data_IF_848543709845
#
_entry.id   IF_848543709845
#
_cell.length_a   1.000
_cell.length_b   1.000
_cell.length_c   1.000
_cell.angle_alpha   90.00
_cell.angle_beta   90.00
_cell.angle_gamma   90.00
#
_symmetry.space_group_name_H-M   'P 1'
#
loop_
_entity.id
_entity.type
_entity.pdbx_description
1 polymer ?
#
# COMPACT_ATOMS: atom_id res chain seq x y z
N UNK A 1 4.93 14.97 -9.23
CA UNK A 1 4.10 14.39 -8.11
C UNK A 1 3.62 15.39 -7.29
N UNK A 2 1.83 16.30 -7.52
CA UNK A 2 1.66 17.23 -6.85
C UNK A 2 0.88 16.87 -5.13
N UNK A 3 1.38 16.81 -4.12
CA UNK A 3 1.33 16.74 -2.97
C UNK A 3 1.03 17.55 -1.60
N UNK A 4 0.42 18.19 -1.16
CA UNK A 4 0.61 19.36 0.09
C UNK A 4 1.52 19.57 0.22
N UNK A 5 2.02 20.46 0.37
CA UNK A 5 3.38 21.35 0.74
C UNK A 5 3.71 20.53 2.47
N UNK A 6 2.68 20.86 2.84
CA UNK A 6 2.54 19.69 4.57
C UNK A 6 2.51 18.97 4.34
N UNK A 7 2.43 18.28 4.01
CA UNK A 7 2.99 16.60 3.92
C UNK A 7 4.52 16.49 3.04
N UNK A 8 4.58 17.08 2.24
CA UNK A 8 6.04 17.24 2.13
C UNK A 8 6.97 17.75 3.36
N UNK A 9 6.81 18.47 4.03
CA UNK A 9 7.88 19.13 4.90
C UNK A 9 7.58 17.57 6.26
N UNK A 10 6.27 17.10 6.24
CA UNK A 10 6.30 16.46 7.37
C UNK A 10 6.99 14.67 7.26
N UNK A 11 7.03 14.61 5.68
CA UNK A 11 7.67 13.52 4.93
C UNK A 11 9.39 13.59 5.28
N UNK A 12 10.18 14.95 5.12
CA UNK A 12 11.66 15.46 5.55
C UNK A 12 11.49 14.86 6.67
N UNK A 13 10.75 15.66 7.99
CA UNK A 13 10.89 16.00 9.10
C UNK A 13 11.26 14.30 9.48
N UNK A 14 10.50 13.53 8.88
CA UNK A 14 10.48 11.55 9.43
C UNK A 14 11.77 11.39 8.88
N UNK A 15 12.25 12.08 7.08
CA UNK A 15 14.10 11.24 6.73
C UNK A 15 14.80 11.73 7.92
N UNK A 16 14.60 12.98 8.15
CA UNK A 16 15.60 13.72 9.41
C UNK A 16 15.66 12.93 10.36
N UNK A 17 14.11 12.73 11.42
CA UNK A 17 14.41 11.47 12.17
C UNK A 17 14.95 10.05 11.85
N UNK A 18 15.05 9.86 11.02
CA UNK A 18 15.66 8.06 10.36
C UNK A 18 17.18 8.40 10.22
N UNK A 19 17.66 9.26 9.85
CA UNK A 19 19.18 9.76 9.72
C UNK A 19 19.88 10.01 10.96
N UNK A 20 19.27 10.30 11.91
CA UNK A 20 19.54 11.52 13.55
C UNK A 20 19.56 10.02 14.11
N UNK A 21 19.16 9.06 13.95
CA UNK A 21 18.82 7.65 14.74
C UNK A 21 19.39 6.63 13.66
N UNK A 22 19.86 6.67 12.76
CA UNK A 22 20.56 5.95 11.65
C UNK A 22 22.16 5.91 12.51
N UNK A 23 22.50 7.29 12.72
CA UNK A 23 23.87 7.39 13.49
C UNK A 23 24.15 6.59 14.65
N UNK A 24 23.31 6.02 15.01
CA UNK A 24 23.76 5.18 16.40
C UNK A 24 23.76 3.96 16.07
N UNK A 25 23.78 3.24 14.63
CA UNK A 25 24.27 2.15 14.37
C UNK A 25 22.91 0.98 14.84
N UNK A 26 21.89 1.33 15.24
CA UNK A 26 21.05 0.52 15.44
C UNK A 26 19.98 -0.03 14.20
N UNK A 27 19.55 -1.31 13.84
CA UNK A 27 18.98 -1.56 12.88
C UNK A 27 17.53 -0.89 12.96
N UNK A 28 16.58 -0.39 12.21
CA UNK A 28 15.41 0.09 11.85
C UNK A 28 14.41 -1.11 11.98
N UNK A 29 13.56 -0.28 13.02
CA UNK A 29 12.21 -1.58 12.87
C UNK A 29 11.30 -1.39 12.66
N UNK A 30 11.21 -2.13 11.29
CA UNK A 30 9.99 -1.57 10.43
C UNK A 30 8.30 -2.76 11.06
N UNK A 31 7.51 -2.01 11.51
CA UNK A 31 6.21 -2.59 12.01
C UNK A 31 4.80 -2.67 11.17
N UNK A 32 4.74 -3.58 10.37
CA UNK A 32 3.14 -3.22 9.44
C UNK A 32 2.14 -4.09 9.51
N UNK A 33 1.02 -3.64 8.50
CA UNK A 33 -0.23 -5.05 9.08
C UNK A 33 0.30 -6.29 8.04
N UNK A 34 -0.44 -7.21 8.24
CA UNK A 34 -0.58 -8.21 7.49
C UNK A 34 -0.81 -8.31 6.91
N UNK A 35 -1.69 -7.74 6.14
CA UNK A 35 -2.75 -7.78 4.61
C UNK A 35 -1.64 -7.20 3.55
N UNK A 36 -2.25 -7.22 2.33
CA UNK A 36 -1.49 -6.76 0.62
C UNK A 36 -1.36 -5.46 0.92
N UNK A 37 -1.70 -4.21 1.59
CA UNK A 37 -1.30 -3.01 1.88
C UNK A 37 -0.14 -2.60 3.20
N UNK A 38 -0.28 -3.34 3.71
CA UNK A 38 0.55 -3.71 4.76
C UNK A 38 2.35 -4.27 4.40
N UNK A 39 1.57 -5.02 3.74
CA UNK A 39 3.12 -6.09 3.33
C UNK A 39 3.38 -5.50 2.28
N UNK A 40 3.15 -4.89 1.42
CA UNK A 40 3.71 -4.16 0.35
C UNK A 40 4.34 -3.09 0.70
N UNK A 41 3.83 -1.89 1.82
CA UNK A 41 4.50 -0.94 2.41
C UNK A 41 5.40 -1.13 3.31
N UNK A 42 5.52 -2.60 3.85
CA UNK A 42 6.94 -2.74 4.07
C UNK A 42 7.81 -3.23 3.68
N UNK A 43 7.77 -3.89 2.06
CA UNK A 43 8.49 -4.51 1.64
C UNK A 43 9.12 -3.14 0.35
N UNK A 44 7.97 -1.94 0.34
CA UNK A 44 8.86 -0.54 -0.66
C UNK A 44 9.97 -0.11 1.14
N UNK A 45 9.37 -0.36 1.90
CA UNK A 45 10.50 0.60 3.61
C UNK A 45 11.61 -0.18 3.19
N UNK A 46 11.20 -1.26 2.98
CA UNK A 46 12.57 -2.70 3.30
C UNK A 46 13.33 -2.46 2.12
N UNK A 47 13.19 -2.11 1.37
CA UNK A 47 13.87 -1.68 -0.43
C UNK A 47 14.36 -0.44 -0.48
N UNK A 48 13.97 0.15 0.23
CA UNK A 48 14.33 1.90 0.28
C UNK A 48 15.32 2.26 1.56
N UNK A 49 14.95 1.53 3.08
CA UNK A 49 16.06 1.60 3.77
C UNK A 49 17.36 1.01 3.55
N UNK A 50 17.12 -0.48 2.76
CA UNK A 50 18.82 -0.91 2.58
C UNK A 50 19.18 -0.43 1.16
N UNK A 51 18.88 0.55 0.42
CA UNK A 51 19.15 1.05 -0.46
C UNK A 51 19.80 2.04 0.10
N UNK A 52 19.52 2.75 1.02
CA UNK A 52 20.23 3.90 1.68
C UNK A 52 21.18 3.76 2.75
N UNK A 53 21.22 2.17 2.92
CA UNK A 53 22.27 1.85 3.25
C UNK A 53 21.79 1.48 5.34
N UNK A 54 20.87 1.57 5.77
CA UNK A 54 20.21 1.38 6.73
C UNK A 54 20.11 -0.28 7.23
N UNK A 55 20.63 -0.97 8.36
CA UNK A 55 20.31 -1.94 8.26
C UNK A 55 18.38 -1.72 8.93
N UNK A 56 17.87 -2.83 8.30
CA UNK A 56 16.36 -2.88 8.69
C UNK A 56 15.71 -4.45 9.19
N UNK A 57 14.79 -4.45 10.23
CA UNK A 57 14.09 -5.70 10.31
C UNK A 57 12.67 -5.42 10.17
N UNK A 58 12.41 -6.29 9.33
CA UNK A 58 10.73 -6.06 9.31
C UNK A 58 10.06 -7.17 9.54
N UNK A 59 8.87 -6.48 10.32
CA UNK A 59 7.68 -7.88 10.66
C UNK A 59 6.39 -7.37 10.48
N UNK A 60 5.29 -8.03 9.67
CA UNK A 60 4.17 -7.82 9.71
C UNK A 60 3.08 -8.60 11.10
N UNK A 61 2.47 -7.52 11.09
CA UNK A 61 1.25 -8.25 12.28
C UNK A 61 0.01 -7.90 11.76
N UNK A 62 -0.56 -8.88 12.70
CA UNK A 62 -2.27 -8.49 12.10
C UNK A 62 -2.84 -7.45 13.24
N UNK A 63 -2.82 -7.14 14.28
CA UNK A 63 -2.62 -5.81 15.00
C UNK A 63 -1.86 -5.22 16.16
N UNK A 64 -1.57 -3.74 15.92
CA UNK A 64 -0.79 -3.38 16.76
C UNK A 64 -1.29 -2.78 18.11
N UNK A 65 -1.46 -4.31 18.57
CA UNK A 65 -1.83 -4.29 20.21
C UNK A 65 -0.75 -4.17 21.29
N UNK A 66 -1.00 -3.68 22.50
CA UNK A 66 -0.01 -3.36 23.84
C UNK A 66 1.02 -4.68 23.71
N UNK A 67 0.75 -6.86 23.60
CA UNK A 67 1.97 -7.29 23.84
C UNK A 67 3.15 -6.99 22.35
N UNK A 68 2.41 -6.67 20.87
CA UNK A 68 3.45 -6.20 20.14
C UNK A 68 3.99 -4.84 20.84
N UNK A 69 3.78 -3.67 21.45
CA UNK A 69 4.62 -2.26 21.71
C UNK A 69 5.33 -2.90 22.89
N UNK A 70 4.96 -3.45 23.66
CA UNK A 70 5.93 -4.19 24.72
C UNK A 70 6.88 -4.98 24.74
N UNK A 71 6.77 -5.89 23.57
CA UNK A 71 7.95 -6.41 22.62
C UNK A 71 9.29 -5.19 22.48
N UNK A 72 8.80 -4.51 21.35
CA UNK A 72 9.20 -3.29 21.23
C UNK A 72 10.00 -2.32 21.91
N UNK A 73 9.54 -2.51 23.28
CA UNK A 73 9.91 -1.15 24.07
C UNK A 73 11.29 -1.53 24.72
N UNK A 74 11.80 -3.17 24.82
CA UNK A 74 13.21 -3.39 25.04
C UNK A 74 14.01 -3.12 24.13
N UNK A 75 13.81 -2.65 22.85
CA UNK A 75 14.99 -2.32 22.18
C UNK A 75 15.54 -1.13 21.94
N UNK A 76 16.53 -0.76 20.96
CA UNK A 76 17.02 0.33 20.58
C UNK A 76 16.75 1.04 19.16
N UNK A 77 17.37 2.00 18.94
CA UNK A 77 16.72 2.54 17.58
C UNK A 77 15.35 2.87 17.18
N UNK A 78 15.41 3.61 16.24
CA UNK A 78 14.24 4.07 15.18
C UNK A 78 12.97 2.65 15.22
N UNK A 79 11.92 2.97 15.04
CA UNK A 79 10.22 1.91 14.71
C UNK A 79 9.42 3.25 13.80
N UNK A 80 9.26 1.93 12.97
CA UNK A 80 8.61 2.64 11.75
C UNK A 80 7.63 2.03 11.68
N UNK A 81 6.13 2.46 12.06
CA UNK A 81 4.73 1.77 11.89
C UNK A 81 4.29 2.57 10.24
N UNK A 82 3.65 1.26 9.31
CA UNK A 82 3.51 1.66 8.00
C UNK A 82 2.01 0.80 7.96
N UNK A 83 1.75 1.60 7.48
CA UNK A 83 -0.01 1.14 7.03
C UNK A 83 -0.98 0.57 8.66
N UNK A 84 -0.86 1.07 9.73
CA UNK A 84 -0.96 1.12 10.92
C UNK A 84 -0.32 2.23 11.61
N UNK A 85 -0.81 2.57 13.01
CA UNK A 85 -0.19 3.01 14.29
C UNK A 85 -0.86 4.46 14.44
N UNK A 86 -1.32 5.02 13.38
CA UNK A 86 -1.83 6.50 13.49
C UNK A 86 -3.46 6.28 14.55
N UNK A 87 -4.02 5.51 14.96
CA UNK A 87 -5.16 5.00 15.54
C UNK A 87 -4.65 4.21 17.31
N UNK A 88 -3.25 4.15 17.20
CA UNK A 88 -2.76 3.51 18.64
C UNK A 88 -1.52 4.41 19.34
N UNK A 89 -1.97 5.88 18.49
CA UNK A 89 -0.81 7.05 19.42
C UNK A 89 -0.69 7.33 20.49
N UNK A 90 -1.98 6.73 21.60
CA UNK A 90 -1.66 6.88 22.88
C UNK A 90 -1.31 5.69 23.45
N UNK A 91 -1.32 3.89 22.83
CA UNK A 91 -0.38 3.33 23.15
C UNK A 91 0.98 3.88 22.93
N UNK A 92 1.69 3.71 21.47
CA UNK A 92 2.58 4.12 21.62
C UNK A 92 3.19 5.14 22.63
N UNK A 93 2.97 6.11 22.56
CA UNK A 93 3.27 6.92 23.16
C UNK A 93 3.23 6.64 25.06
N UNK A 94 2.64 5.83 25.44
CA UNK A 94 2.31 5.16 26.94
C UNK A 94 3.75 3.83 26.82
N UNK A 95 4.03 3.15 25.41
CA UNK A 95 4.50 1.95 25.94
C UNK A 95 6.08 1.97 25.37
N UNK A 96 5.96 3.02 24.06
CA UNK A 96 7.46 3.41 23.53
C UNK A 96 7.93 4.56 23.59
N UNK A 97 7.47 5.30 24.88
CA UNK A 97 8.14 6.51 25.62
C UNK A 97 9.42 7.14 25.60
N UNK A 98 10.46 5.94 25.44
CA UNK A 98 11.78 6.30 25.43
C UNK A 98 12.50 6.12 23.73
N UNK A 99 11.41 5.74 22.88
CA UNK A 99 11.62 4.99 21.56
C UNK A 99 11.33 6.12 20.48
N UNK A 100 12.25 6.44 19.51
CA UNK A 100 11.43 7.03 18.17
C UNK A 100 10.98 6.60 17.78
N UNK A 101 9.90 7.16 17.15
CA UNK A 101 8.81 6.05 16.21
C UNK A 101 8.40 7.21 15.17
N UNK A 102 8.70 6.93 14.05
CA UNK A 102 7.74 7.27 12.78
C UNK A 102 6.43 6.76 12.44
N UNK A 103 5.55 6.85 11.81
CA UNK A 103 3.96 6.37 11.88
C UNK A 103 3.77 6.63 10.53
N UNK A 104 3.49 5.61 9.57
CA UNK A 104 3.22 6.37 8.10
C UNK A 104 2.24 5.36 7.49
N UNK A 105 0.80 6.42 7.50
CA UNK A 105 -0.49 5.63 7.83
C UNK A 105 -1.47 6.27 7.62
N UNK A 106 -2.44 5.55 6.67
CA UNK A 106 -3.92 6.38 5.97
C UNK A 106 -5.32 6.02 6.47
N UNK A 107 -5.19 5.41 7.78
CA UNK A 107 -6.34 5.19 8.49
C UNK A 107 -6.53 6.41 9.57
N UNK A 108 -7.94 6.85 9.74
CA UNK A 108 -7.86 7.92 10.67
C UNK A 108 -7.24 7.69 12.26
N UNK A 109 -6.82 9.28 12.13
CA UNK A 109 -5.67 9.69 13.04
C UNK A 109 -6.52 9.98 14.35
N UNK A 110 -6.09 9.81 15.40
CA UNK A 110 -6.39 10.45 16.95
C UNK A 110 -5.95 11.66 17.25
N UNK A 111 -6.78 12.09 17.83
CA UNK A 111 -6.76 14.03 19.00
C UNK A 111 -5.12 13.98 19.09
N UNK A 112 -4.76 12.89 19.78
CA UNK A 112 -3.05 12.89 20.42
C UNK A 112 -2.15 12.51 19.62
N UNK A 113 -1.33 13.45 19.23
CA UNK A 113 -0.29 13.36 18.80
C UNK A 113 1.05 12.78 19.13
N UNK A 114 2.27 12.21 18.57
CA UNK A 114 2.71 10.84 18.58
C UNK A 114 4.13 12.01 19.61
N UNK A 115 4.39 11.90 20.78
CA UNK A 115 5.40 12.45 21.86
C UNK A 115 7.12 12.45 21.00
N UNK A 116 7.27 10.96 20.95
CA UNK A 116 8.48 10.87 20.45
C UNK A 116 8.58 10.33 18.73
N UNK A 117 8.48 11.33 18.06
CA UNK A 117 8.84 10.91 16.50
C UNK A 117 8.14 11.76 16.08
N UNK A 118 7.89 11.51 14.62
CA UNK A 118 6.85 12.11 13.58
C UNK A 118 5.93 11.14 13.14
N UNK A 119 4.25 11.50 13.16
CA UNK A 119 3.47 10.94 12.22
C UNK A 119 3.08 11.73 11.22
N UNK A 120 3.00 10.72 10.28
CA UNK A 120 2.58 11.35 8.41
C UNK A 120 1.55 10.07 8.05
N UNK A 121 0.56 11.25 8.42
CA UNK A 121 -0.58 10.56 8.16
C UNK A 121 -1.64 11.66 6.87
N UNK A 122 -2.37 10.81 6.01
CA UNK A 122 -2.98 10.95 5.03
C UNK A 122 -3.65 12.48 5.54
N UNK A 123 -4.88 11.77 6.19
CA UNK A 123 -5.85 12.57 6.82
C UNK A 123 -5.57 13.97 7.05
N UNK A 124 -4.32 14.10 7.79
CA UNK A 124 -3.43 16.13 8.80
C UNK A 124 -3.82 16.24 7.49
N UNK A 125 -3.53 16.01 6.39
CA UNK A 125 -3.13 16.86 5.24
C UNK A 125 -4.21 16.74 3.82
N UNK A 126 -5.06 16.71 4.74
CA UNK A 126 -6.44 16.35 3.63
C UNK A 126 -6.45 15.74 2.57
N UNK A 127 -5.82 14.83 2.42
CA UNK A 127 -6.21 13.74 1.82
C UNK A 127 -7.19 12.13 2.21
N UNK A 128 -7.91 11.67 1.06
CA UNK A 128 -9.10 10.90 2.05
C UNK A 128 -7.94 9.45 1.75
N UNK A 129 -7.32 9.10 2.90
CA UNK A 129 -6.38 8.00 3.29
C UNK A 129 -7.22 6.90 2.80
N UNK A 130 -8.92 6.78 2.35
CA UNK A 130 -10.23 5.47 2.20
C UNK A 130 -9.88 5.11 0.42
N UNK A 131 -9.36 6.62 -0.32
CA UNK A 131 -9.55 6.39 -1.73
C UNK A 131 -8.15 6.91 -2.31
N UNK A 132 -7.37 8.02 -1.55
CA UNK A 132 -6.56 8.80 -2.65
C UNK A 132 -5.22 8.25 -2.19
N UNK A 133 -4.93 7.32 -1.11
CA UNK A 133 -3.38 7.07 -0.73
C UNK A 133 -3.64 5.29 0.15
N UNK A 134 -2.82 4.98 0.01
CA UNK A 134 -3.04 3.12 0.66
C UNK A 134 -1.75 3.61 1.52
N UNK A 135 -1.78 2.96 2.59
CA UNK A 135 -0.66 2.45 3.47
C UNK A 135 0.53 2.09 2.94
N UNK A 136 1.06 1.45 1.81
CA UNK A 136 2.29 1.39 1.11
C UNK A 136 2.44 2.57 -0.01
N UNK A 137 1.37 3.45 -0.26
CA UNK A 137 1.22 4.62 -0.75
C UNK A 137 1.94 6.43 -0.09
N UNK A 138 1.96 5.89 1.41
CA UNK A 138 2.15 6.73 2.06
C UNK A 138 3.77 6.28 2.67
N UNK A 139 4.17 4.69 2.63
CA UNK A 139 5.82 4.21 2.63
C UNK A 139 6.27 4.99 1.41
N UNK A 140 5.70 4.70 0.19
CA UNK A 140 6.41 5.41 -0.95
C UNK A 140 6.73 6.77 -1.38
N UNK A 141 5.64 7.26 -0.58
CA UNK A 141 6.46 8.63 -0.37
C UNK A 141 7.31 9.11 0.32
N UNK A 142 7.55 8.33 1.81
CA UNK A 142 8.65 8.50 2.45
C UNK A 142 10.05 7.71 1.21
N UNK A 143 9.69 6.48 0.80
CA UNK A 143 11.00 5.57 0.28
C UNK A 143 11.68 6.68 -0.73
N UNK A 144 10.84 8.10 -1.81
CA UNK A 144 11.04 8.77 -2.65
C UNK A 144 11.55 9.87 -2.47
N UNK A 145 11.09 10.40 -0.86
CA UNK A 145 12.14 11.34 0.30
C UNK A 145 13.35 10.60 -0.02
N UNK A 146 13.41 9.93 0.45
CA UNK A 146 14.71 9.21 1.09
C UNK A 146 15.77 9.08 0.33
N UNK A 147 15.45 8.30 -1.17
CA UNK A 147 16.38 7.40 -1.77
C UNK A 147 15.86 7.68 -3.29
N UNK A 148 14.61 8.69 -3.21
CA UNK A 148 13.99 8.65 -5.27
C UNK A 148 13.80 7.62 -5.81
N UNK A 149 13.38 6.52 -4.88
CA UNK A 149 13.01 5.26 -5.28
C UNK A 149 11.94 5.33 -6.57
N UNK A 150 11.67 5.61 -7.74
CA UNK A 150 10.31 5.78 -8.41
C UNK A 150 10.16 4.34 -8.82
N UNK A 151 11.08 3.47 -8.98
CA UNK A 151 10.69 1.62 -9.14
C UNK A 151 9.74 1.40 -8.17
N UNK A 152 9.69 2.01 -6.80
CA UNK A 152 9.03 0.88 -5.92
C UNK A 152 7.31 1.68 -6.27
N UNK A 153 7.16 2.25 -6.87
CA UNK A 153 6.14 2.64 -7.24
C UNK A 153 4.84 1.41 -7.76
N UNK A 154 5.13 0.61 -8.16
CA UNK A 154 4.81 -0.32 -8.87
C UNK A 154 4.14 -1.23 -7.61
N UNK A 155 4.66 -1.62 -6.03
CA UNK A 155 4.68 -2.09 -4.62
C UNK A 155 3.43 -1.10 -4.29
N UNK A 156 3.80 0.33 -4.45
CA UNK A 156 2.55 0.89 -3.79
C UNK A 156 1.24 0.90 -4.27
N UNK A 157 0.83 0.61 -5.68
CA UNK A 157 -0.25 0.47 -6.71
C UNK A 157 -0.51 -0.77 -5.84
N UNK A 158 0.44 -1.92 -5.87
CA UNK A 158 0.16 -2.97 -5.35
C UNK A 158 -0.95 -2.96 -4.14
N UNK A 159 -0.52 -2.45 -2.87
CA UNK A 159 -1.04 -2.05 -1.93
C UNK A 159 -2.69 -1.14 -2.41
N UNK A 160 -2.50 -0.33 -2.99
CA UNK A 160 -3.62 0.53 -3.15
C UNK A 160 -5.07 -0.22 -4.04
N UNK A 161 -4.41 -1.52 -4.45
CA UNK A 161 -5.19 -2.35 -5.27
C UNK A 161 -5.47 -3.48 -4.07
N UNK A 162 -5.06 -3.62 -3.22
CA UNK A 162 -4.87 -4.72 -2.12
C UNK A 162 -6.65 -3.95 -0.69
N UNK A 163 -6.37 -2.54 -0.97
CA UNK A 163 -7.19 -1.90 -0.25
C UNK A 163 -8.03 -1.57 -1.10
N UNK A 164 -8.30 -1.44 -2.38
CA UNK A 164 -9.92 -1.48 -2.93
C UNK A 164 -10.16 0.17 -3.39
N UNK A 165 -8.81 0.66 -3.31
CA UNK A 165 -8.75 1.59 -3.95
C UNK A 165 -9.12 2.64 -5.03
N UNK A 166 -9.04 1.30 -6.07
CA UNK A 166 -9.57 1.49 -7.55
C UNK A 166 -11.12 0.71 -7.87
N UNK A 167 -11.91 0.74 -6.43
CA UNK A 167 -13.37 -0.26 -6.27
C UNK A 167 -13.73 0.78 -7.89
N UNK A 168 -14.19 2.42 -7.85
CA UNK A 168 -14.54 2.45 -8.82
C UNK A 168 -13.84 2.13 -10.12
N UNK A 169 -13.34 1.70 -10.99
CA UNK A 169 -12.61 1.60 -11.88
C UNK A 169 -11.26 2.41 -12.36
N UNK A 170 -10.98 3.78 -11.39
CA UNK A 170 -10.04 4.30 -11.86
C UNK A 170 -9.60 4.71 -10.25
N UNK A 171 -8.00 5.22 -10.07
CA UNK A 171 -7.37 5.63 -8.43
C UNK A 171 -7.70 7.27 -9.02
N UNK A 172 -7.66 7.82 -7.52
CA UNK A 172 -7.71 9.28 -7.35
C UNK A 172 -6.61 9.29 -6.55
N UNK A 173 -6.38 11.06 -6.29
CA UNK A 173 -5.40 11.70 -5.69
C UNK A 173 -3.93 11.23 -5.96
N UNK A 174 -3.55 10.89 -4.94
CA UNK A 174 -2.45 10.62 -4.62
C UNK A 174 -1.98 9.48 -5.79
N UNK A 175 -3.02 8.17 -5.23
CA UNK A 175 -2.53 6.86 -6.43
C UNK A 175 -2.17 7.19 -7.59
N UNK A 176 -2.75 8.31 -8.40
CA UNK A 176 -2.42 8.64 -9.84
C UNK A 176 -1.41 9.19 -9.83
N UNK A 177 -1.02 10.05 -8.96
CA UNK A 177 0.03 10.86 -9.21
C UNK A 177 1.38 9.41 -8.98
N UNK A 178 1.50 8.05 -8.01
CA UNK A 178 2.37 7.31 -8.02
C UNK A 178 2.33 6.65 -9.42
N UNK A 179 1.19 6.31 -9.78
CA UNK A 179 0.92 5.51 -11.12
C UNK A 179 1.97 6.01 -12.23
N UNK A 180 1.47 7.68 -12.58
CA UNK A 180 2.15 8.42 -13.48
C UNK A 180 3.98 8.25 -13.23
N UNK A 181 4.62 8.57 -11.92
CA UNK A 181 5.61 7.92 -11.91
C UNK A 181 6.05 6.66 -11.72
N UNK A 182 5.57 5.69 -11.90
CA UNK A 182 5.69 4.34 -12.12
C UNK A 182 5.89 4.27 -13.36
N UNK A 183 4.67 4.84 -14.39
CA UNK A 183 4.99 4.60 -16.31
C UNK A 183 6.11 5.55 -16.29
N UNK A 184 6.07 6.25 -15.78
CA UNK A 184 7.53 7.33 -16.53
C UNK A 184 8.68 6.53 -16.06
N UNK A 185 9.16 5.45 -14.69
CA UNK A 185 9.75 5.21 -14.70
C UNK A 185 9.82 3.36 -15.43
N UNK A 186 9.19 3.45 -16.42
CA UNK A 186 8.88 1.96 -16.87
C UNK A 186 8.55 0.77 -16.08
N UNK A 187 8.23 0.77 -14.95
CA UNK A 187 7.40 -0.49 -13.94
C UNK A 187 5.95 -0.18 -14.12
N UNK A 188 5.32 0.53 -14.22
CA UNK A 188 4.33 0.47 -14.52
C UNK A 188 3.57 0.82 -16.09
N UNK A 189 2.18 0.13 -16.23
CA UNK A 189 1.69 0.01 -17.66
C UNK A 189 0.12 0.55 -17.52
N UNK A 190 -0.16 1.53 -17.59
CA UNK A 190 -1.80 1.70 -17.20
C UNK A 190 -2.50 1.59 -18.84
N UNK A 191 -3.71 0.26 -18.42
CA UNK A 191 -4.49 -0.10 -20.23
C UNK A 191 -5.61 0.27 -20.18
N UNK A 192 -6.85 0.54 -21.04
CA UNK A 192 -7.78 0.22 -20.48
C UNK A 192 -8.37 -0.98 -21.06
N UNK A 193 -9.24 -1.94 -20.22
CA UNK A 193 -9.54 -3.34 -20.12
C UNK A 193 -10.66 -3.51 -19.54
N UNK A 194 -11.59 -4.64 -20.13
CA UNK A 194 -12.56 -5.12 -18.98
C UNK A 194 -12.17 -5.32 -17.60
N UNK A 195 -13.15 -4.70 -16.75
CA UNK A 195 -12.68 -5.54 -15.48
C UNK A 195 -13.73 -6.22 -14.90
N UNK A 196 -12.83 -7.89 -15.25
CA UNK A 196 -13.69 -8.80 -14.66
C UNK A 196 -12.94 -9.37 -13.60
N UNK A 197 -13.62 -10.35 -12.74
CA UNK A 197 -13.38 -11.25 -11.43
C UNK A 197 -12.23 -11.92 -11.95
N UNK A 198 -11.03 -12.14 -11.85
CA UNK A 198 -10.45 -13.44 -11.75
C UNK A 198 -9.55 -13.29 -13.40
N UNK A 199 -9.76 -12.41 -14.32
CA UNK A 199 -9.78 -12.69 -15.66
C UNK A 199 -8.36 -12.96 -15.96
N UNK A 200 -7.17 -12.70 -14.78
CA UNK A 200 -5.49 -13.49 -15.16
C UNK A 200 -5.61 -15.10 -14.80
N UNK A 201 -6.71 -15.68 -14.04
CA UNK A 201 -6.36 -16.60 -13.45
C UNK A 201 -7.58 -17.92 -13.87
N UNK A 202 -8.36 -17.17 -14.60
CA UNK A 202 -10.25 -17.83 -14.72
C UNK A 202 -10.30 -18.27 -16.32
N UNK A 203 -10.63 -18.98 -16.76
CA UNK A 203 -10.73 -19.57 -18.18
C UNK A 203 -12.27 -18.35 -18.27
N UNK A 204 -12.24 -17.25 -19.52
CA UNK A 204 -13.23 -16.35 -19.89
C UNK A 204 -14.43 -16.39 -19.69
N UNK A 205 -14.83 -17.43 -20.31
CA UNK A 205 -16.42 -17.71 -19.90
C UNK A 205 -16.59 -17.93 -17.83
N UNK A 206 -15.59 -18.33 -17.28
CA UNK A 206 -16.12 -18.37 -16.28
C UNK A 206 -15.53 -16.99 -15.59
N UNK A 207 -14.80 -16.16 -15.48
CA UNK A 207 -14.46 -14.70 -15.41
C UNK A 207 -15.73 -13.82 -15.93
N UNK A 208 -16.56 -13.83 -16.70
CA UNK A 208 -17.74 -13.55 -17.15
C UNK A 208 -18.87 -13.74 -15.76
N UNK A 209 -18.99 -15.19 -16.27
CA UNK A 209 -19.61 -15.80 -15.31
C UNK A 209 -19.66 -15.53 -13.10
N UNK A 210 -18.25 -15.35 -13.14
CA UNK A 210 -18.23 -14.69 -11.27
C UNK A 210 -18.22 -13.10 -10.96
N UNK A 211 -18.04 -12.58 -12.59
CA UNK A 211 -18.37 -10.99 -12.05
C UNK A 211 -19.24 -10.30 -11.75
N UNK A 212 -19.43 -9.98 -10.48
CA UNK A 212 -21.32 -9.33 -10.05
C UNK A 212 -20.74 -8.05 -9.94
N UNK A 213 -19.41 -7.15 -10.09
CA UNK A 213 -19.32 -5.75 -9.98
C UNK A 213 -18.50 -5.54 -11.12
N UNK A 214 -18.76 -5.12 -12.44
CA UNK A 214 -19.57 -4.82 -12.37
C UNK A 214 -20.91 -6.09 -12.54
N UNK A 215 -22.21 -5.96 -12.74
CA UNK A 215 -22.76 -6.98 -12.41
C UNK A 215 -23.08 -6.86 -13.89
N UNK A 216 -23.05 -8.04 -14.91
CA UNK A 216 -23.42 -8.37 -16.15
C UNK A 216 -24.57 -8.87 -16.70
N UNK A 217 -25.88 -8.26 -16.96
CA UNK A 217 -27.23 -8.74 -16.82
C UNK A 217 -27.34 -9.99 -18.15
N UNK A 218 -27.54 -11.10 -17.70
CA UNK A 218 -27.88 -12.62 -18.58
C UNK A 218 -26.22 -13.50 -18.36
N UNK A 219 -25.60 -12.52 -17.85
CA UNK A 219 -23.96 -13.17 -18.06
C UNK A 219 -23.84 -14.09 -16.80
N UNK A 220 -23.67 -12.77 -15.06
CA UNK A 220 -23.38 -12.80 -14.46
C UNK A 220 -24.35 -14.08 -13.32
N UNK A 221 -23.54 -15.27 -13.01
CA UNK A 221 -24.15 -16.39 -12.10
C UNK A 221 -24.50 -17.27 -13.54
N UNK A 222 -24.12 -17.03 -14.25
CA UNK A 222 -25.23 -18.40 -15.25
C UNK A 222 -23.75 -18.58 -16.50
N UNK A 223 -23.09 -19.56 -16.55
CA UNK A 223 -21.73 -20.15 -17.18
C UNK A 223 -22.61 -20.49 -18.49
N UNK A 224 -23.61 -21.19 -18.38
CA UNK A 224 -24.45 -21.69 -19.49
C UNK A 224 -24.78 -20.55 -21.02
N UNK A 225 -24.97 -19.22 -20.35
CA UNK A 225 -25.05 -17.72 -21.05
C UNK A 225 -23.63 -17.38 -21.07
N UNK A 226 -22.87 -17.48 -20.53
CA UNK A 226 -21.90 -17.37 -20.84
C UNK A 226 -21.09 -17.92 -21.97
N UNK A 227 -20.86 -18.93 -22.11
CA UNK A 227 -20.55 -19.93 -23.11
C UNK A 227 -21.43 -19.73 -24.38
N UNK A 228 -22.70 -19.27 -24.30
CA UNK A 228 -23.56 -19.34 -25.76
C UNK A 228 -22.90 -18.00 -26.07
N UNK A 229 -22.92 -16.77 -25.20
CA UNK A 229 -22.36 -15.62 -25.40
C UNK A 229 -21.15 -15.56 -26.60
N UNK A 230 -20.56 -16.19 -25.62
CA UNK A 230 -18.66 -16.05 -26.49
C UNK A 230 -18.49 -16.89 -27.80
N UNK A 231 -19.80 -17.77 -27.80
CA UNK A 231 -19.98 -18.44 -28.93
C UNK A 231 -20.68 -17.62 -30.05
N UNK A 232 -21.25 -16.72 -29.49
CA UNK A 232 -21.76 -15.99 -30.74
C UNK A 232 -21.10 -14.61 -31.35
N UNK A 233 -19.75 -14.63 -30.96
CA UNK A 233 -18.73 -14.02 -30.80
C UNK A 233 -17.30 -14.47 -31.90
N UNK A 234 -18.07 -15.60 -32.23
CA UNK A 234 -16.48 -16.58 -32.46
C UNK A 234 -15.57 -16.56 -31.68
N UNK A 235 -15.66 -16.59 -30.21
CA UNK A 235 -14.26 -16.52 -28.85
C UNK A 235 -14.49 -18.02 -28.99
N UNK A 236 -13.36 -18.72 -28.89
CA UNK A 236 -12.95 -20.08 -28.20
C UNK A 236 -12.81 -20.30 -27.30
N UNK A 237 -13.77 -21.32 -26.37
CA UNK A 237 -13.27 -21.59 -25.14
C UNK A 237 -12.10 -21.66 -24.89
N UNK A 238 -11.07 -22.26 -25.89
CA UNK A 238 -10.08 -23.22 -25.33
C UNK A 238 -9.34 -22.69 -26.93
N UNK A 239 -7.98 -22.39 -26.96
CA UNK A 239 -7.05 -22.56 -27.86
C UNK A 239 -5.60 -23.67 -27.71
N UNK A 240 -5.21 -24.03 -28.42
CA UNK A 240 -3.90 -25.47 -28.07
C UNK A 240 -4.24 -26.11 -26.95
N UNK A 241 -5.45 -26.65 -26.93
CA UNK A 241 -5.73 -27.44 -25.48
C UNK A 241 -5.86 -26.41 -23.63
N UNK A 242 -5.73 -25.07 -24.16
CA UNK A 242 -5.61 -24.61 -23.09
C UNK A 242 -7.04 -23.38 -23.10
N UNK A 243 -7.60 -23.17 -21.97
CA UNK A 243 -8.69 -22.37 -21.55
C UNK A 243 -8.56 -20.65 -22.21
N UNK A 244 -9.13 -19.89 -23.20
CA UNK A 244 -8.80 -18.24 -23.17
C UNK A 244 -9.13 -17.68 -22.00
N UNK A 245 -8.18 -17.12 -21.73
CA UNK A 245 -8.07 -16.15 -20.49
C UNK A 245 -7.53 -14.59 -21.41
N UNK A 246 -8.27 -13.73 -20.35
CA UNK A 246 -7.86 -11.91 -21.00
C UNK A 246 -6.56 -11.63 -20.77
#
# INVERSE_FOLDING_TARGET
MHIPETLRQRLKEAVELLEEAGDRGYPVQVVSHNDADGITAAAVLHSALSRAGYPCITRCVKQLDSAVLEELSGGDGLVIFADLGSGQVPAINRILAKRMCVVLDHHQPVEEELRRGCEVNAHQHGIDGAKEVSGAGMAYLFAKELCGCKELSALAIVGAVGDLQDSQGVFSGVNREIIAEGEEAGVLRVEKDLRLFGRQTRPLYKALEYTTDPFLPGLSGDERSCIAFLKELDIPLKREDRHVML
#
